data_IF_891498552343
#
_entry.id   IF_891498552343
#
_cell.length_a   1.000
_cell.length_b   1.000
_cell.length_c   1.000
_cell.angle_alpha   90.00
_cell.angle_beta   90.00
_cell.angle_gamma   90.00
#
_symmetry.space_group_name_H-M   'P 1'
#
loop_
_entity.id
_entity.type
_entity.pdbx_description
1 polymer ?
#
# COMPACT_ATOMS: atom_id res chain seq x y z
N UNK A 1 3.10 -7.34 -0.27
CA UNK A 1 1.25 -7.01 -0.73
C UNK A 1 0.64 -6.99 0.92
N UNK A 2 0.66 -5.65 1.64
CA UNK A 2 0.53 -5.95 2.79
C UNK A 2 -1.12 -5.55 2.76
N UNK A 3 -1.98 -4.91 2.14
CA UNK A 3 -3.08 -4.53 2.02
C UNK A 3 -3.42 -3.81 0.67
N UNK A 4 -4.75 -4.12 -0.10
CA UNK A 4 -5.33 -3.92 -0.79
C UNK A 4 -7.08 -3.15 -0.89
N UNK A 5 -7.44 -2.22 -0.99
CA UNK A 5 -8.87 -1.48 -1.27
C UNK A 5 -9.04 -0.86 -3.04
N UNK A 6 -10.51 -0.92 -3.29
CA UNK A 6 -10.62 -0.69 -4.40
C UNK A 6 -9.38 -0.47 -5.73
N UNK A 7 -9.21 0.72 -5.85
CA UNK A 7 -7.88 0.13 -6.76
C UNK A 7 -6.55 0.68 -6.45
N UNK A 8 -6.52 0.36 -4.77
CA UNK A 8 -5.06 0.78 -4.73
C UNK A 8 -4.49 -0.64 -4.24
N UNK A 9 -2.87 -0.71 -4.37
CA UNK A 9 -2.32 -1.63 -3.35
C UNK A 9 -1.37 -1.15 -2.27
N UNK A 10 -1.25 -1.79 -1.24
CA UNK A 10 -0.08 -1.03 -0.43
C UNK A 10 0.64 -2.00 0.03
N UNK A 11 2.19 -1.85 -0.22
CA UNK A 11 3.03 -2.74 0.13
C UNK A 11 4.13 -1.90 1.01
N UNK A 12 4.18 -2.41 1.60
CA UNK A 12 5.61 -2.71 2.33
C UNK A 12 7.10 -3.12 1.58
N UNK A 13 8.28 -2.73 1.83
CA UNK A 13 9.26 -3.00 0.97
C UNK A 13 10.23 -2.89 1.82
N UNK A 14 11.25 -3.56 2.22
CA UNK A 14 12.09 -4.18 3.39
C UNK A 14 13.75 -4.02 2.00
N UNK A 15 14.36 -3.04 2.49
CA UNK A 15 16.41 -2.91 1.90
C UNK A 15 16.91 -3.50 2.72
N UNK A 16 17.30 -4.76 2.09
CA UNK A 16 18.13 -6.23 3.39
C UNK A 16 19.55 -6.11 2.66
N UNK A 17 20.36 -5.44 3.43
CA UNK A 17 21.95 -5.69 3.21
C UNK A 17 22.07 -6.99 2.54
N UNK A 18 23.08 -7.20 1.62
CA UNK A 18 23.12 -8.61 1.34
C UNK A 18 24.32 -9.35 2.16
N UNK A 19 25.16 -8.28 2.81
CA UNK A 19 26.25 -8.75 3.56
C UNK A 19 26.21 -9.31 4.57
N UNK A 20 25.20 -8.70 5.63
CA UNK A 20 24.97 -9.23 7.50
C UNK A 20 23.44 -9.45 6.92
N UNK A 21 22.75 -9.23 6.06
CA UNK A 21 21.54 -9.52 6.47
C UNK A 21 20.28 -8.50 6.79
N UNK A 22 20.85 -7.42 7.57
CA UNK A 22 20.55 -6.45 7.97
C UNK A 22 19.40 -5.57 7.50
N UNK A 23 18.50 -5.22 8.02
CA UNK A 23 17.04 -4.24 6.99
C UNK A 23 17.79 -2.84 7.24
N UNK A 24 17.91 -2.04 5.89
CA UNK A 24 18.41 -0.62 6.19
C UNK A 24 17.53 -0.01 6.24
N UNK A 25 16.50 -0.27 5.49
CA UNK A 25 14.94 0.60 5.42
C UNK A 25 13.88 0.01 5.04
N UNK A 26 12.62 0.40 5.56
CA UNK A 26 11.68 0.01 5.38
C UNK A 26 10.90 0.84 4.64
N UNK A 27 9.93 0.82 3.67
CA UNK A 27 9.49 1.47 2.39
C UNK A 27 7.40 1.05 2.36
N UNK A 28 6.96 1.96 3.10
CA UNK A 28 5.59 2.03 2.39
C UNK A 28 5.00 2.82 1.52
N UNK A 29 4.30 1.43 0.51
CA UNK A 29 3.69 2.58 -0.75
C UNK A 29 2.50 2.22 -0.97
N UNK A 30 2.11 3.17 -1.91
CA UNK A 30 0.35 3.39 -2.19
C UNK A 30 0.87 3.38 -3.51
N UNK A 31 0.10 2.53 -4.75
CA UNK A 31 0.25 2.27 -5.83
C UNK A 31 -1.45 2.23 -6.68
N UNK A 32 -1.47 3.14 -6.74
CA UNK A 32 -3.09 3.25 -7.55
C UNK A 32 -2.96 3.05 -9.04
N UNK A 33 -3.75 2.47 -9.55
CA UNK A 33 -3.99 1.10 -10.56
C UNK A 33 -4.97 2.53 -11.63
N UNK A 34 -4.85 2.83 -12.71
CA UNK A 34 -5.61 3.50 -13.42
C UNK A 34 -6.16 3.13 -14.49
N UNK A 35 -7.53 3.23 -14.87
CA UNK A 35 -8.00 2.54 -16.16
C UNK A 35 -8.84 1.19 -16.00
N UNK A 36 -8.54 0.63 -14.40
CA UNK A 36 -8.94 -0.41 -14.25
C UNK A 36 -10.78 -0.32 -14.28
N UNK A 37 -11.19 -1.15 -15.06
CA UNK A 37 -12.34 -1.53 -15.23
C UNK A 37 -13.51 -2.80 -14.15
N UNK A 38 -12.43 -3.47 -13.25
CA UNK A 38 -12.56 -4.11 -12.35
C UNK A 38 -12.03 -3.96 -11.21
N UNK A 39 -12.64 -4.10 -9.81
CA UNK A 39 -11.74 -3.48 -8.38
C UNK A 39 -10.47 -4.48 -8.23
N UNK A 40 -9.23 -4.19 -7.84
CA UNK A 40 -8.53 -4.90 -7.45
C UNK A 40 -8.36 -6.33 -6.83
N UNK A 41 -9.08 -6.57 -6.08
CA UNK A 41 -9.95 -7.82 -5.23
C UNK A 41 -10.07 -8.56 -6.85
N UNK A 42 -10.38 -8.44 -8.17
CA UNK A 42 -11.06 -8.97 -8.94
C UNK A 42 -9.51 -9.50 -9.59
N UNK A 43 -8.34 -9.09 -9.91
CA UNK A 43 -7.08 -9.03 -9.94
C UNK A 43 -6.30 -10.00 -9.40
N UNK A 44 -6.48 -9.84 -8.17
CA UNK A 44 -5.57 -10.67 -6.83
C UNK A 44 -6.03 -11.85 -6.79
N UNK A 45 -7.78 -11.97 -6.77
CA UNK A 45 -8.53 -13.36 -7.67
C UNK A 45 -8.14 -14.40 -8.65
N UNK A 46 -7.65 -13.02 -9.28
CA UNK A 46 -6.88 -14.15 -10.65
C UNK A 46 -5.70 -14.59 -10.86
N UNK A 47 -4.57 -13.99 -10.00
CA UNK A 47 -3.66 -14.25 -9.68
C UNK A 47 -3.21 -15.17 -8.84
N UNK A 48 -4.11 -15.07 -7.23
CA UNK A 48 -3.71 -16.30 -5.99
C UNK A 48 -5.49 -16.27 -5.71
N UNK A 49 -5.99 -17.22 -6.40
CA UNK A 49 -7.85 -17.88 -6.24
C UNK A 49 -7.36 -18.35 -4.77
N UNK A 50 -8.47 -17.59 -4.00
CA UNK A 50 -9.29 -17.36 -2.65
C UNK A 50 -8.54 -16.84 -1.71
N UNK A 51 -7.42 -15.66 -2.20
CA UNK A 51 -6.82 -14.73 -1.06
C UNK A 51 -7.72 -13.73 -0.88
N UNK A 52 -7.60 -13.84 0.73
CA UNK A 52 -8.28 -12.89 1.42
C UNK A 52 -7.43 -11.40 1.32
N UNK A 53 -8.25 -10.61 1.77
CA UNK A 53 -7.57 -8.96 1.85
C UNK A 53 -7.50 -9.41 3.71
N UNK A 54 -5.97 -8.56 3.47
CA UNK A 54 -5.14 -8.48 4.96
C UNK A 54 -6.25 -7.73 6.03
N UNK A 55 -5.86 -7.91 7.00
CA UNK A 55 -6.41 -6.94 8.10
C UNK A 55 -5.36 -5.68 7.90
N UNK A 56 -5.99 -4.44 8.14
CA UNK A 56 -4.85 -3.47 8.20
C UNK A 56 -3.85 -2.95 9.29
N UNK A 57 -2.86 -3.47 9.00
CA UNK A 57 -2.10 -2.97 10.09
C UNK A 57 -1.95 -1.58 10.47
N UNK A 58 -1.86 -1.56 11.93
CA UNK A 58 -1.40 0.20 12.44
C UNK A 58 -0.56 1.11 12.03
N UNK A 59 0.11 0.65 11.41
CA UNK A 59 1.07 1.25 10.84
C UNK A 59 0.85 2.03 9.85
N UNK A 60 0.00 1.26 8.87
CA UNK A 60 -0.42 1.59 7.27
C UNK A 60 -2.02 2.60 7.85
N UNK A 61 -2.48 2.22 9.36
CA UNK A 61 -3.18 3.29 9.20
C UNK A 61 -2.73 4.55 9.49
N UNK A 62 -2.01 4.73 10.20
CA UNK A 62 -1.20 6.11 10.43
C UNK A 62 -0.54 6.78 9.61
N UNK A 63 0.11 6.16 8.80
CA UNK A 63 0.29 6.45 7.56
C UNK A 63 -0.23 7.12 6.59
N UNK A 64 -1.59 6.54 6.31
CA UNK A 64 -2.90 6.84 5.51
C UNK A 64 -3.38 7.84 6.12
N UNK A 65 -3.73 8.11 7.17
CA UNK A 65 -4.14 9.47 7.99
C UNK A 65 -3.35 10.37 8.07
N UNK A 66 -1.88 10.55 7.98
CA UNK A 66 -0.62 11.34 7.40
C UNK A 66 -0.71 12.23 6.39
N UNK A 67 -0.77 10.85 5.32
CA UNK A 67 -1.53 11.31 3.59
C UNK A 67 -2.15 12.29 3.71
N UNK A 68 -3.76 11.72 4.13
CA UNK A 68 -4.46 12.66 4.30
C UNK A 68 -4.54 14.02 4.90
N UNK A 69 -3.81 14.25 5.80
CA UNK A 69 -4.06 15.28 6.67
C UNK A 69 -2.66 16.25 5.91
N UNK A 70 -1.52 15.95 5.17
CA UNK A 70 -1.11 16.36 4.11
C UNK A 70 -1.38 16.96 2.81
N UNK A 71 -2.18 16.17 2.31
CA UNK A 71 -3.37 16.34 1.02
C UNK A 71 -3.85 17.51 1.21
N UNK A 72 -5.07 17.73 2.47
CA UNK A 72 -5.62 18.85 3.21
C UNK A 72 -4.95 19.95 3.03
N UNK A 73 -3.43 19.88 3.57
CA UNK A 73 -2.85 21.13 3.53
C UNK A 73 -2.20 21.40 2.21
N UNK A 74 -1.93 20.88 1.20
CA UNK A 74 -1.65 21.11 -0.02
C UNK A 74 -3.24 21.66 -1.06
N UNK A 75 -4.16 21.03 -0.69
CA UNK A 75 -5.42 21.56 -1.31
C UNK A 75 -5.17 23.06 -0.68
N UNK A 76 -5.22 23.35 0.24
CA UNK A 76 -5.79 25.10 0.79
C UNK A 76 -4.81 25.70 0.63
N UNK A 77 -3.29 25.22 -0.29
CA UNK A 77 -2.68 26.09 -1.19
C UNK A 77 -2.79 26.48 -2.53
N UNK A 78 -3.86 26.08 -3.27
CA UNK A 78 -4.29 25.78 -4.65
C UNK A 78 -5.54 26.53 -4.88
#
# INVERSE_FOLDING_TARGET
LIYWEDKNFYLEHEFISLTDNFIRAVILSKQSVTGLKVPVSEIIAKVEPGAQRPEMNPDLRLWLESMEESSKKLKKQS
#
